data_IF_975740869594
#
_entry.id   IF_975740869594
#
_cell.length_a   1.000
_cell.length_b   1.000
_cell.length_c   1.000
_cell.angle_alpha   90.00
_cell.angle_beta   90.00
_cell.angle_gamma   90.00
#
_symmetry.space_group_name_H-M   'P 1'
#
loop_
_entity.id
_entity.type
_entity.pdbx_description
1 polymer ?
#
# COMPACT_ATOMS: atom_id res chain seq x y z
N UNK A 1 -31.27 -3.43 9.72
CA UNK A 1 -29.93 -2.89 9.35
C UNK A 1 -29.63 -1.59 9.06
N UNK A 2 -28.75 -0.96 9.30
CA UNK A 2 -27.91 0.22 9.33
C UNK A 2 -27.80 0.12 8.07
N UNK A 3 -27.20 1.12 6.64
CA UNK A 3 -25.96 0.74 5.92
C UNK A 3 -25.76 2.41 5.45
N UNK A 4 -24.47 3.01 5.23
CA UNK A 4 -23.56 3.50 4.82
C UNK A 4 -23.32 3.41 3.40
N UNK A 5 -23.52 4.41 2.64
CA UNK A 5 -23.16 4.40 1.40
C UNK A 5 -22.12 5.32 1.24
N UNK A 6 -21.27 4.59 0.26
CA UNK A 6 -19.59 5.23 0.05
C UNK A 6 -19.23 5.05 -1.79
N UNK A 7 -19.24 5.79 -2.34
CA UNK A 7 -18.63 5.11 -3.75
C UNK A 7 -19.06 4.31 -4.76
N UNK A 8 -20.76 4.46 -4.48
CA UNK A 8 -21.41 3.67 -4.75
C UNK A 8 -21.87 1.69 -4.55
N UNK A 9 -21.25 1.89 -3.26
CA UNK A 9 -20.79 0.72 -2.41
C UNK A 9 -21.76 0.89 -1.15
N UNK A 10 -22.55 -0.31 -0.34
CA UNK A 10 -23.32 -0.08 0.75
C UNK A 10 -22.19 -0.78 1.67
N UNK A 11 -22.42 -0.27 2.91
CA UNK A 11 -21.41 -0.86 3.76
C UNK A 11 -22.26 -1.18 4.75
N UNK A 12 -22.65 -2.16 5.88
CA UNK A 12 -23.59 -2.68 6.86
C UNK A 12 -22.79 -1.60 8.26
N UNK A 13 -23.46 -1.06 8.92
CA UNK A 13 -23.13 -0.30 10.38
C UNK A 13 -22.67 -1.52 11.22
N UNK A 14 -21.49 -1.33 11.56
CA UNK A 14 -20.76 -2.65 12.26
C UNK A 14 -21.35 -2.44 13.68
N UNK A 15 -21.59 -3.84 14.29
CA UNK A 15 -22.50 -4.06 15.59
C UNK A 15 -20.87 -4.29 16.70
N UNK A 16 -19.71 -4.67 15.81
CA UNK A 16 -19.06 -5.18 16.67
C UNK A 16 -17.53 -3.84 16.26
N UNK A 17 -16.79 -3.62 16.76
CA UNK A 17 -15.26 -2.91 16.56
C UNK A 17 -14.84 -3.23 15.08
N UNK A 18 -14.87 -2.48 14.00
CA UNK A 18 -14.01 -3.26 12.48
C UNK A 18 -12.56 -2.88 13.00
N UNK A 19 -11.49 -3.51 13.01
CA UNK A 19 -10.22 -3.14 12.58
C UNK A 19 -9.47 -3.90 11.37
N UNK A 20 -9.16 -2.77 10.38
CA UNK A 20 -8.78 -3.23 9.03
C UNK A 20 -7.20 -2.61 9.16
N UNK A 21 -6.99 -3.55 8.96
CA UNK A 21 -4.84 -3.38 8.88
C UNK A 21 -4.36 -3.66 7.68
N UNK A 22 -3.66 -2.86 6.79
CA UNK A 22 -2.31 -2.63 5.72
C UNK A 22 -1.43 -2.90 6.15
N UNK A 23 -0.59 -4.28 6.31
CA UNK A 23 0.72 -4.32 6.36
C UNK A 23 1.24 -4.14 5.42
N UNK A 24 1.91 -2.92 5.00
CA UNK A 24 2.79 -2.45 4.40
C UNK A 24 4.47 -3.15 3.71
N UNK A 25 3.85 -3.80 2.28
CA UNK A 25 4.81 -5.07 1.63
C UNK A 25 4.86 -5.96 1.71
N UNK A 26 3.65 -6.37 2.75
CA UNK A 26 3.80 -7.88 2.63
C UNK A 26 3.09 -8.51 1.63
N UNK A 27 3.60 -10.06 1.35
CA UNK A 27 2.91 -10.54 0.80
C UNK A 27 2.50 -11.71 1.25
N UNK A 28 1.73 -13.05 0.77
CA UNK A 28 0.90 -14.27 1.52
C UNK A 28 1.66 -15.69 1.31
N UNK A 29 2.66 -15.13 0.44
CA UNK A 29 3.65 -15.76 -0.22
C UNK A 29 2.86 -17.34 -1.09
N UNK A 30 1.77 -16.78 -1.59
CA UNK A 30 0.52 -18.29 -2.20
C UNK A 30 0.72 -18.10 -3.74
N UNK A 31 0.77 -19.05 -4.49
CA UNK A 31 1.26 -20.11 -4.58
C UNK A 31 2.97 -20.47 -4.42
N UNK A 32 3.44 -21.22 -3.09
CA UNK A 32 4.64 -21.52 -3.13
C UNK A 32 5.77 -21.66 -3.81
N UNK A 33 5.57 -20.82 -5.21
CA UNK A 33 6.57 -21.59 -6.18
C UNK A 33 7.92 -21.22 -6.11
N UNK A 34 7.85 -19.97 -5.29
CA UNK A 34 8.92 -19.00 -5.42
C UNK A 34 9.20 -18.78 -3.55
N UNK A 35 9.20 -20.13 -2.98
CA UNK A 35 9.85 -19.79 -1.45
C UNK A 35 9.12 -19.43 -0.70
N UNK A 36 7.90 -18.88 -0.82
CA UNK A 36 6.70 -18.29 -0.05
C UNK A 36 7.01 -16.94 0.04
N UNK A 37 5.84 -16.31 0.74
CA UNK A 37 5.74 -14.89 1.64
C UNK A 37 6.04 -14.77 2.93
N UNK A 38 6.08 -13.74 3.28
CA UNK A 38 6.00 -12.93 4.98
C UNK A 38 5.31 -13.95 5.72
N UNK A 39 4.23 -13.86 5.21
CA UNK A 39 2.74 -14.53 6.74
C UNK A 39 3.71 -15.96 6.50
N UNK A 40 3.52 -16.44 5.04
CA UNK A 40 3.63 -18.15 5.25
C UNK A 40 4.85 -18.75 5.75
N UNK A 41 6.15 -17.72 5.83
CA UNK A 41 7.22 -17.93 6.57
C UNK A 41 7.05 -18.18 7.66
N UNK A 42 6.62 -17.28 8.39
CA UNK A 42 6.33 -16.39 9.67
C UNK A 42 5.58 -17.45 10.21
N UNK A 43 4.48 -18.24 9.64
CA UNK A 43 3.38 -19.45 10.15
C UNK A 43 4.34 -20.74 10.34
N UNK A 44 5.57 -21.03 8.89
CA UNK A 44 5.61 -22.50 8.75
C UNK A 44 7.06 -22.33 10.39
N UNK A 45 7.88 -20.64 10.21
CA UNK A 45 8.53 -20.45 11.71
C UNK A 45 7.71 -21.02 13.30
N UNK A 46 6.57 -20.58 13.15
CA UNK A 46 6.19 -20.59 14.56
C UNK A 46 6.01 -19.15 14.97
N UNK A 47 6.20 -18.83 14.15
CA UNK A 47 5.97 -16.99 14.69
C UNK A 47 4.46 -16.34 14.72
N UNK A 48 3.69 -16.78 13.98
CA UNK A 48 2.29 -16.67 13.62
C UNK A 48 1.08 -17.68 13.74
N UNK A 49 1.24 -17.98 15.72
CA UNK A 49 0.11 -18.86 15.89
C UNK A 49 -1.44 -18.36 15.24
N UNK A 50 -1.69 -17.00 16.20
CA UNK A 50 -2.72 -16.60 16.04
C UNK A 50 -3.41 -16.40 14.90
N UNK A 51 -2.91 -16.28 13.83
CA UNK A 51 -3.05 -16.01 12.35
C UNK A 51 -2.91 -17.65 12.02
N UNK A 52 -1.99 -18.50 12.18
CA UNK A 52 -1.94 -19.99 11.84
C UNK A 52 -3.22 -20.34 12.17
N UNK A 53 -3.90 -19.79 13.14
CA UNK A 53 -5.51 -20.30 13.79
C UNK A 53 -6.67 -19.89 12.72
N UNK A 54 -6.56 -18.64 12.33
CA UNK A 54 -7.47 -18.13 11.28
C UNK A 54 -7.88 -18.96 10.11
N UNK A 55 -6.55 -20.01 9.65
CA UNK A 55 -6.74 -20.76 8.47
C UNK A 55 -7.83 -21.37 8.40
N UNK A 56 -8.13 -22.07 10.05
CA UNK A 56 -9.49 -23.25 10.44
C UNK A 56 -10.63 -22.14 10.18
N UNK A 57 -10.51 -21.24 11.18
CA UNK A 57 -11.76 -20.69 11.70
C UNK A 57 -12.20 -19.30 10.92
N UNK A 58 -11.60 -18.27 10.39
CA UNK A 58 -11.76 -17.52 9.09
C UNK A 58 -11.50 -17.63 8.15
N UNK A 59 -11.46 -16.22 7.01
CA UNK A 59 -11.48 -16.21 6.10
C UNK A 59 -9.43 -16.14 5.72
N UNK A 60 -8.88 -16.77 5.24
CA UNK A 60 -7.72 -17.12 4.93
C UNK A 60 -7.41 -16.95 3.24
N UNK A 61 -7.28 -15.62 2.58
CA UNK A 61 -7.56 -15.55 1.13
C UNK A 61 -5.87 -14.27 0.47
N UNK A 62 -6.07 -14.81 -0.64
CA UNK A 62 -5.34 -13.69 -1.14
C UNK A 62 -6.25 -12.55 -2.25
N UNK A 63 -5.77 -11.64 -2.16
CA UNK A 63 -6.38 -10.38 -2.97
C UNK A 63 -5.01 -9.97 -3.74
N UNK A 64 -5.81 -9.11 -5.18
CA UNK A 64 -4.80 -8.17 -6.23
C UNK A 64 -4.94 -6.95 -5.86
N UNK A 65 -3.65 -6.40 -5.53
CA UNK A 65 -3.61 -5.02 -5.31
C UNK A 65 -3.74 -4.45 -6.24
N UNK A 66 -3.98 -3.05 -6.39
CA UNK A 66 -4.03 -2.23 -7.72
C UNK A 66 -2.70 -1.73 -8.62
N UNK A 67 -2.56 -1.89 -9.49
CA UNK A 67 -1.20 -1.30 -10.34
C UNK A 67 -1.38 -0.09 -10.55
N UNK A 68 -0.14 0.37 -10.42
CA UNK A 68 1.03 0.28 -10.04
C UNK A 68 0.84 0.21 -8.12
N UNK A 69 1.56 -1.48 -8.05
CA UNK A 69 1.81 -1.72 -6.21
C UNK A 69 2.29 -0.96 -5.53
N UNK A 70 2.07 0.14 -5.24
CA UNK A 70 2.57 1.26 -4.84
C UNK A 70 1.87 1.94 -3.81
N UNK A 71 2.27 2.40 -2.26
CA UNK A 71 1.55 2.64 -1.22
C UNK A 71 0.39 3.76 -1.24
N UNK A 72 0.69 4.49 -2.02
CA UNK A 72 -0.77 5.36 -2.05
C UNK A 72 -1.85 4.98 -2.86
N UNK A 73 -1.61 4.85 -3.84
CA UNK A 73 -2.84 4.42 -4.61
C UNK A 73 -3.21 3.16 -4.08
N UNK A 74 -2.45 2.26 -3.49
CA UNK A 74 -3.74 0.72 -2.98
C UNK A 74 -3.60 1.30 -1.00
N UNK A 75 -3.21 2.24 -0.83
CA UNK A 75 -3.87 2.64 0.74
C UNK A 75 -5.29 3.26 0.64
N UNK A 76 -5.54 4.17 -0.98
CA UNK A 76 -6.70 5.03 -0.73
C UNK A 76 -7.41 4.42 -1.52
N UNK A 77 -6.92 3.41 -2.37
CA UNK A 77 -8.43 2.00 -3.14
C UNK A 77 -9.03 1.41 -2.20
N UNK A 78 -8.05 0.91 -0.64
CA UNK A 78 -8.64 0.57 0.33
C UNK A 78 -9.34 1.11 0.95
N UNK A 79 -9.63 2.48 1.32
CA UNK A 79 -10.05 3.45 2.04
C UNK A 79 -11.67 4.19 1.15
N UNK A 80 -11.25 3.89 0.25
CA UNK A 80 -12.25 4.16 -0.59
C UNK A 80 -13.19 3.56 -1.57
N UNK A 81 -12.67 2.07 -1.44
CA UNK A 81 -13.56 0.71 -1.47
C UNK A 81 -13.47 0.87 -3.39
N UNK A 82 -12.33 1.57 -3.98
CA UNK A 82 -12.27 2.12 -5.42
C UNK A 82 -11.19 1.91 -6.10
N UNK A 83 -11.17 1.53 -7.45
CA UNK A 83 -9.65 1.55 -8.08
C UNK A 83 -9.47 3.21 -8.67
N UNK A 84 -8.14 3.32 -8.83
CA UNK A 84 -7.20 4.40 -8.99
C UNK A 84 -7.97 4.99 -10.02
N UNK A 85 -8.94 4.78 -10.83
CA UNK A 85 -9.31 5.27 -11.96
C UNK A 85 -10.60 6.42 -11.40
N UNK A 86 -11.14 5.74 -10.53
CA UNK A 86 -12.13 6.40 -9.79
C UNK A 86 -11.78 7.28 -8.81
N UNK A 87 -10.65 7.19 -7.44
CA UNK A 87 -9.90 8.19 -6.72
C UNK A 87 -8.68 9.49 -7.24
N UNK A 88 -8.86 8.70 -8.52
CA UNK A 88 -7.71 9.69 -8.91
C UNK A 88 -6.27 9.19 -8.83
N UNK A 89 -5.68 8.64 -7.47
CA UNK A 89 -4.32 8.47 -7.30
C UNK A 89 -3.54 7.00 -8.02
N UNK A 90 -2.78 8.03 -8.90
CA UNK A 90 -2.26 6.84 -9.94
C UNK A 90 -0.74 6.36 -9.32
N UNK A 91 -0.38 6.64 -8.54
CA UNK A 91 1.19 6.29 -7.79
C UNK A 91 1.66 7.40 -6.84
N UNK A 92 2.49 7.08 -6.20
CA UNK A 92 3.14 8.59 -5.50
C UNK A 92 3.62 9.30 -5.90
N UNK A 93 3.62 9.06 -7.33
CA UNK A 93 4.04 11.04 -7.93
C UNK A 93 3.93 10.74 -9.29
N UNK A 94 3.83 11.94 -9.80
CA UNK A 94 3.21 11.68 -11.39
C UNK A 94 3.73 13.06 -11.66
N UNK A 95 3.58 13.29 -13.34
CA UNK A 95 3.72 14.76 -14.23
C UNK A 95 2.55 15.08 -14.27
N UNK A 96 1.94 16.25 -13.82
CA UNK A 96 1.16 17.02 -14.16
C UNK A 96 1.31 17.94 -15.24
N UNK A 97 0.86 17.88 -16.54
CA UNK A 97 0.76 18.43 -17.88
C UNK A 97 -0.05 19.81 -17.78
N UNK A 98 -1.03 20.09 -16.68
CA UNK A 98 -1.46 21.22 -16.40
C UNK A 98 -0.40 22.81 -15.75
N UNK A 99 0.43 22.16 -14.91
CA UNK A 99 1.70 22.95 -13.75
C UNK A 99 2.96 22.76 -14.94
N UNK A 100 3.43 21.91 -15.49
CA UNK A 100 4.38 21.16 -16.49
C UNK A 100 5.57 20.61 -15.14
N UNK A 101 4.89 20.24 -13.95
CA UNK A 101 5.65 19.92 -13.10
C UNK A 101 5.69 18.81 -12.45
N UNK A 102 6.32 17.95 -11.93
CA UNK A 102 6.59 16.19 -10.94
C UNK A 102 5.97 16.43 -10.06
N UNK A 103 4.82 16.50 -9.15
CA UNK A 103 4.03 16.52 -7.98
C UNK A 103 4.08 15.13 -7.38
N UNK A 104 4.55 14.99 -5.63
CA UNK A 104 4.05 14.30 -4.92
C UNK A 104 2.47 13.83 -4.85
N UNK A 105 1.83 12.63 -4.98
CA UNK A 105 0.55 12.52 -4.44
C UNK A 105 0.12 12.58 -3.28
N UNK A 106 0.50 13.10 -2.57
CA UNK A 106 0.21 13.27 -1.11
C UNK A 106 -0.83 14.31 -0.74
N UNK A 107 -1.12 15.14 -1.25
CA UNK A 107 -2.11 16.16 -0.96
C UNK A 107 -3.42 15.81 -1.40
N UNK A 108 -4.84 15.73 -0.39
CA UNK A 108 -5.84 15.22 -0.39
C UNK A 108 -6.66 16.12 -1.76
N UNK A 109 -6.21 17.06 -1.92
CA UNK A 109 -6.31 17.86 -3.20
C UNK A 109 -6.64 16.99 -4.64
N UNK A 110 -5.85 15.80 -4.88
CA UNK A 110 -5.64 15.02 -5.40
C UNK A 110 -6.97 13.78 -5.83
N UNK A 111 -7.31 13.48 -4.63
CA UNK A 111 -8.36 12.57 -4.26
C UNK A 111 -9.89 13.15 -5.31
N UNK A 112 -10.12 12.29 -6.23
CA UNK A 112 -11.51 12.32 -6.79
C UNK A 112 -13.30 12.30 -6.02
N UNK A 113 -13.05 11.20 -4.79
CA UNK A 113 -14.00 10.60 -4.17
C UNK A 113 -13.65 10.61 -2.57
N UNK A 114 -14.63 10.73 -1.90
CA UNK A 114 -14.85 11.19 -0.33
C UNK A 114 -14.30 9.21 0.03
N UNK A 115 -13.51 9.01 1.60
CA UNK A 115 -13.65 8.06 2.06
C UNK A 115 -14.49 7.41 2.88
N UNK A 116 -14.53 5.89 3.30
CA UNK A 116 -15.23 5.00 3.99
C UNK A 116 -15.41 5.79 5.20
N UNK A 117 -14.25 6.29 5.71
CA UNK A 117 -14.39 6.67 7.14
C UNK A 117 -15.25 8.02 6.88
N UNK A 118 -15.19 8.84 6.47
CA UNK A 118 -16.10 9.88 6.22
C UNK A 118 -17.60 10.10 5.99
N UNK A 119 -17.48 8.78 5.15
CA UNK A 119 -19.31 8.49 4.75
C UNK A 119 -19.70 8.20 6.41
N UNK A 120 -18.76 7.34 7.26
CA UNK A 120 -19.30 6.22 8.47
C UNK A 120 -19.49 7.68 9.64
N UNK A 121 -18.18 8.87 9.47
CA UNK A 121 -18.35 9.66 10.27
C UNK A 121 -19.95 10.73 10.43
N UNK A 122 -19.68 10.57 8.95
CA UNK A 122 -21.09 11.69 8.66
C UNK A 122 -22.44 10.76 9.11
N UNK A 123 -22.04 9.52 9.65
CA UNK A 123 -23.40 8.74 10.19
C UNK A 123 -23.38 8.95 11.47
N UNK A 124 -22.38 9.46 12.43
CA UNK A 124 -21.90 9.11 13.48
C UNK A 124 -21.18 8.23 14.32
N UNK A 125 -20.35 7.95 13.44
CA UNK A 125 -19.53 6.58 13.83
C UNK A 125 -18.51 7.18 14.39
N UNK A 126 -17.15 6.55 15.18
CA UNK A 126 -16.28 6.84 15.78
C UNK A 126 -15.12 6.26 14.97
N UNK A 127 -14.13 7.14 14.33
CA UNK A 127 -12.92 6.52 13.32
C UNK A 127 -12.04 7.14 14.05
N UNK A 128 -10.95 5.87 13.93
CA UNK A 128 -9.75 6.08 14.58
C UNK A 128 -8.87 5.55 13.45
N UNK A 129 -7.77 6.39 12.77
CA UNK A 129 -6.39 6.23 11.52
C UNK A 129 -5.18 6.04 11.95
N UNK A 130 -4.51 5.50 12.14
CA UNK A 130 -3.20 5.48 12.30
C UNK A 130 -2.29 4.96 11.41
N UNK A 131 -1.39 5.41 11.05
CA UNK A 131 -0.26 5.26 10.12
C UNK A 131 0.96 5.23 9.90
N UNK A 132 1.92 4.72 9.85
CA UNK A 132 3.37 4.59 10.19
C UNK A 132 3.98 5.94 9.91
N UNK A 133 4.18 6.45 8.59
CA UNK A 133 4.10 7.79 7.90
C UNK A 133 3.54 9.20 8.11
N UNK A 134 3.66 9.62 7.87
CA UNK A 134 2.80 10.96 7.92
C UNK A 134 2.26 11.34 6.77
N UNK A 135 3.17 10.96 5.59
CA UNK A 135 2.85 11.49 4.07
C UNK A 135 1.13 11.05 3.53
N UNK A 136 1.19 9.75 4.25
CA UNK A 136 0.20 9.20 3.86
C UNK A 136 -1.44 9.56 4.66
N UNK A 137 -1.34 10.41 5.79
CA UNK A 137 -2.01 10.54 6.90
C UNK A 137 -3.30 11.84 6.53
N UNK A 138 -2.86 12.72 5.77
CA UNK A 138 -3.66 13.20 5.30
C UNK A 138 -4.93 13.18 4.37
N UNK A 139 -4.32 12.54 3.50
CA UNK A 139 -5.24 11.63 2.58
C UNK A 139 -6.18 10.94 3.13
N UNK A 140 -5.84 10.44 4.08
CA UNK A 140 -6.91 9.17 4.79
C UNK A 140 -7.76 9.67 5.62
N UNK A 141 -7.31 10.87 6.30
CA UNK A 141 -7.99 11.44 7.11
C UNK A 141 -8.56 12.95 6.08
N UNK A 142 -8.71 12.56 5.00
CA UNK A 142 -9.46 13.48 4.30
C UNK A 142 -11.44 13.54 4.60
N UNK A 143 -11.71 15.50 4.37
CA UNK A 143 -12.86 15.49 5.02
C UNK A 143 -13.60 15.42 6.20
N UNK A 144 -12.68 14.82 7.39
CA UNK A 144 -12.87 14.09 8.46
C UNK A 144 -12.97 15.06 9.29
N UNK A 145 -14.08 15.72 10.06
CA UNK A 145 -14.19 16.82 11.22
C UNK A 145 -13.67 16.36 12.42
N UNK A 146 -12.91 17.05 12.54
CA UNK A 146 -11.95 16.33 14.70
C UNK A 146 -12.88 17.05 15.51
N UNK A 147 -13.04 18.26 15.48
CA UNK A 147 -13.84 19.43 16.31
C UNK A 147 -14.96 18.30 16.94
N UNK A 148 -15.35 17.79 16.39
CA UNK A 148 -16.59 17.02 16.71
C UNK A 148 -16.18 15.61 17.84
N UNK A 149 -15.29 15.61 18.12
CA UNK A 149 -14.15 14.44 18.98
C UNK A 149 -14.99 12.99 18.16
N UNK A 150 -15.47 12.57 17.15
CA UNK A 150 -15.56 11.07 16.50
C UNK A 150 -14.60 10.87 16.01
N UNK A 151 -13.40 11.33 15.46
CA UNK A 151 -12.47 11.12 14.65
C UNK A 151 -11.09 11.35 15.06
N UNK A 152 -10.34 10.27 15.04
CA UNK A 152 -8.91 10.10 15.35
C UNK A 152 -8.07 9.63 14.17
N UNK A 153 -6.95 10.84 13.92
CA UNK A 153 -6.01 10.22 12.47
C UNK A 153 -4.79 11.14 12.74
N UNK A 154 -3.96 10.35 12.87
CA UNK A 154 -2.36 10.50 12.88
C UNK A 154 -1.15 9.72 12.52
N UNK A 155 -0.31 10.27 12.48
CA UNK A 155 1.27 9.35 12.16
C UNK A 155 1.69 8.57 13.56
N UNK A 156 2.33 7.76 13.30
CA UNK A 156 3.60 6.91 14.15
C UNK A 156 4.90 7.94 14.59
N UNK A 157 5.06 8.36 13.27
CA UNK A 157 6.61 9.45 12.98
C UNK A 157 5.79 10.82 13.54
N UNK A 158 4.69 11.68 13.42
CA UNK A 158 4.82 12.67 14.29
C UNK A 158 3.45 12.72 15.56
N UNK A 159 3.98 11.61 16.07
CA UNK A 159 2.60 11.10 17.45
C UNK A 159 2.77 12.51 18.59
N UNK A 160 4.21 12.62 18.35
CA UNK A 160 4.23 14.37 19.72
C UNK A 160 3.92 15.03 19.60
N UNK A 161 3.52 15.80 17.63
CA UNK A 161 3.37 16.65 17.15
C UNK A 161 1.74 16.54 16.74
N UNK A 162 1.04 16.20 17.22
CA UNK A 162 -0.63 15.94 17.44
C UNK A 162 -1.14 16.78 17.91
N UNK A 163 -1.93 17.20 17.61
CA UNK A 163 -2.83 18.67 18.10
C UNK A 163 -4.47 17.79 17.96
N UNK A 164 -5.43 18.50 19.00
CA UNK A 164 -6.98 17.94 18.61
C UNK A 164 -7.52 18.61 17.42
N UNK A 165 -7.34 19.48 17.09
CA UNK A 165 -7.79 20.16 15.84
C UNK A 165 -7.58 19.67 14.52
N UNK A 166 -6.32 19.40 14.37
CA UNK A 166 -5.87 18.43 13.26
C UNK A 166 -5.98 17.02 13.19
N UNK A 167 -5.91 16.31 14.30
CA UNK A 167 -5.57 15.30 14.87
C UNK A 167 -6.52 14.29 15.39
N UNK A 168 -7.97 14.77 15.80
CA UNK A 168 -8.53 14.68 16.71
C UNK A 168 -7.98 14.46 18.58
N UNK A 169 -6.89 14.58 18.87
CA UNK A 169 -5.73 13.82 20.19
C UNK A 169 -5.09 14.79 20.15
N UNK A 170 -4.05 15.80 21.10
CA UNK A 170 -3.46 15.84 21.70
C UNK A 170 -2.69 14.80 21.98
N UNK A 171 -1.20 15.26 21.75
CA UNK A 171 0.18 14.26 22.03
C UNK A 171 -0.01 12.86 22.04
N UNK A 172 -0.10 12.22 20.71
CA UNK A 172 -0.50 10.69 20.64
C UNK A 172 0.48 10.13 21.25
N UNK A 173 1.92 10.56 21.53
CA UNK A 173 2.94 9.38 21.88
C UNK A 173 2.26 8.91 23.52
N UNK A 174 1.14 10.22 24.14
CA UNK A 174 0.61 9.48 25.41
C UNK A 174 -0.22 8.39 25.89
N UNK A 175 -0.07 7.74 24.51
CA UNK A 175 -1.04 7.06 24.22
C UNK A 175 -0.17 5.15 24.25
N UNK A 176 0.68 5.13 24.00
CA UNK A 176 1.85 4.24 24.41
C UNK A 176 2.77 4.25 25.97
N UNK A 177 3.24 3.30 26.01
CA UNK A 177 4.60 3.39 27.06
C UNK A 177 5.86 3.58 26.14
N UNK A 178 5.68 3.11 25.09
CA UNK A 178 6.70 3.11 23.77
C UNK A 178 7.61 4.35 23.33
N UNK A 179 8.96 4.46 23.00
CA UNK A 179 9.30 5.41 23.34
C UNK A 179 8.96 5.85 21.79
N UNK A 180 9.14 7.25 21.33
CA UNK A 180 8.58 7.71 19.92
C UNK A 180 9.47 7.01 19.12
N UNK A 181 9.31 6.16 18.16
CA UNK A 181 9.98 5.56 17.04
C UNK A 181 11.00 5.81 16.26
N UNK A 182 11.96 5.94 15.39
CA UNK A 182 12.45 6.22 14.67
C UNK A 182 11.95 5.91 13.19
N UNK A 183 12.09 6.83 12.28
CA UNK A 183 11.30 6.84 11.29
C UNK A 183 12.30 5.60 10.44
N UNK A 184 12.86 5.15 10.57
CA UNK A 184 14.26 4.34 10.28
C UNK A 184 14.37 3.32 10.47
N UNK A 185 12.77 2.57 11.25
CA UNK A 185 12.89 1.08 12.18
C UNK A 185 11.71 0.62 11.94
N UNK A 186 11.45 -0.89 12.73
CA UNK A 186 10.43 -1.81 12.73
C UNK A 186 9.38 -0.66 13.56
N UNK A 187 9.91 -0.67 14.69
CA UNK A 187 9.01 0.12 15.64
C UNK A 187 8.00 1.36 15.34
N UNK A 188 8.31 1.81 14.23
CA UNK A 188 7.10 2.78 13.63
C UNK A 188 5.77 1.88 13.48
N UNK A 189 5.61 0.53 13.15
CA UNK A 189 4.68 -0.44 12.66
C UNK A 189 4.47 -0.76 14.33
N UNK A 190 5.35 -1.55 15.23
CA UNK A 190 5.12 -1.45 16.70
C UNK A 190 4.02 -0.24 17.51
N UNK A 191 4.70 0.80 16.99
CA UNK A 191 3.57 1.75 18.00
C UNK A 191 2.46 1.96 17.28
N UNK A 192 2.20 1.82 15.72
CA UNK A 192 0.89 1.79 15.27
C UNK A 192 -0.04 0.66 16.01
N UNK A 193 0.28 -0.75 16.31
CA UNK A 193 -0.10 -1.37 16.74
C UNK A 193 -0.69 -1.16 18.04
N UNK A 194 -0.02 -0.42 18.91
CA UNK A 194 0.17 -0.20 20.41
C UNK A 194 -0.92 0.76 20.80
N UNK A 195 -0.53 1.59 20.29
CA UNK A 195 -1.20 2.81 19.88
C UNK A 195 -2.67 2.51 19.56
N UNK A 196 -3.35 1.49 18.80
CA UNK A 196 -4.56 1.34 18.27
C UNK A 196 -5.11 0.60 19.45
N UNK A 197 -4.68 -0.89 20.07
CA UNK A 197 -5.16 -1.61 21.45
C UNK A 197 -5.85 -0.42 21.76
N UNK A 198 -4.74 0.44 22.14
CA UNK A 198 -4.86 1.60 23.35
C UNK A 198 -6.44 2.36 22.96
N UNK A 199 -6.70 2.85 21.51
CA UNK A 199 -7.42 3.12 21.25
C UNK A 199 -8.71 2.36 21.51
N UNK A 200 -8.66 1.23 21.04
CA UNK A 200 -9.57 -0.01 21.49
C UNK A 200 -10.06 0.05 23.07
N UNK A 201 -9.17 0.28 23.81
CA UNK A 201 -8.99 0.12 25.19
C UNK A 201 -10.45 1.46 25.58
N UNK A 202 -9.47 2.62 25.22
CA UNK A 202 -9.74 3.57 26.01
C UNK A 202 -10.96 4.81 25.23
N UNK A 203 -11.13 4.37 23.54
CA UNK A 203 -11.88 5.13 22.80
C UNK A 203 -13.12 4.63 22.20
N UNK A 204 -12.81 3.06 22.11
CA UNK A 204 -13.26 2.57 21.19
C UNK A 204 -14.53 2.92 19.99
N UNK A 205 -13.29 2.92 19.20
CA UNK A 205 -13.97 3.52 17.70
C UNK A 205 -15.00 2.16 17.48
N UNK A 206 -15.51 2.77 16.13
CA UNK A 206 -17.04 1.94 15.52
C UNK A 206 -15.65 1.37 14.50
N UNK A 207 -14.48 2.15 13.80
CA UNK A 207 -13.94 1.26 12.59
C UNK A 207 -12.46 2.24 13.22
N UNK A 208 -11.21 1.13 13.16
CA UNK A 208 -9.89 1.22 13.04
C UNK A 208 -9.55 1.08 11.93
N UNK A 209 -8.30 1.26 11.47
CA UNK A 209 -7.52 2.07 10.32
C UNK A 209 -6.30 1.68 11.12
N UNK A 210 -5.44 0.94 10.60
CA UNK A 210 -3.87 0.36 10.92
C UNK A 210 -3.09 0.11 9.53
N UNK A 211 -2.22 1.36 9.13
CA UNK A 211 -0.72 1.18 8.05
C UNK A 211 0.33 0.98 8.94
N UNK A 212 0.99 0.18 8.33
CA UNK A 212 2.39 -0.09 8.75
C UNK A 212 3.26 0.32 7.92
N UNK A 213 4.79 0.13 8.18
CA UNK A 213 5.67 0.12 6.97
C UNK A 213 6.23 -0.21 6.52
N UNK A 214 6.61 -0.83 5.47
CA UNK A 214 7.64 -1.69 4.65
C UNK A 214 9.18 -1.68 4.83
N UNK A 215 9.52 -1.14 6.20
CA UNK A 215 10.72 -0.83 6.04
C UNK A 215 11.46 -2.37 6.34
N UNK A 216 11.26 -3.03 7.47
CA UNK A 216 11.71 -4.25 7.01
C UNK A 216 11.52 -5.61 6.35
N UNK A 217 10.44 -4.65 5.24
CA UNK A 217 10.30 -5.97 3.93
C UNK A 217 11.37 -5.15 3.09
N UNK A 218 11.87 -3.98 2.71
CA UNK A 218 12.82 -3.55 1.96
C UNK A 218 14.13 -4.22 2.48
N UNK A 219 14.68 -4.58 3.76
CA UNK A 219 15.53 -5.00 4.18
C UNK A 219 15.98 -6.57 4.47
N UNK A 220 15.04 -6.92 4.79
CA UNK A 220 14.93 -8.46 5.58
C UNK A 220 14.06 -9.71 4.30
N UNK A 221 14.37 -10.39 3.82
CA UNK A 221 13.39 -11.27 2.69
C UNK A 221 12.61 -11.86 3.71
N UNK A 222 11.72 -12.76 3.19
CA UNK A 222 11.20 -13.89 3.90
C UNK A 222 11.43 -14.80 4.78
N UNK A 223 10.74 -15.29 5.97
CA UNK A 223 11.85 -16.44 7.16
C UNK A 223 13.26 -15.97 7.52
N UNK A 224 13.35 -14.48 7.35
CA UNK A 224 14.95 -14.06 8.10
C UNK A 224 14.21 -14.00 9.21
N UNK A 225 15.58 -14.00 10.57
CA UNK A 225 14.97 -13.91 11.85
C UNK A 225 14.33 -12.26 12.24
N UNK A 226 14.84 -11.38 11.81
CA UNK A 226 14.16 -10.26 11.92
C UNK A 226 12.87 -9.94 10.96
N UNK A 227 12.58 -10.53 10.07
CA UNK A 227 11.58 -10.42 9.39
C UNK A 227 10.54 -11.37 10.52
N UNK A 228 10.91 -12.76 11.01
CA UNK A 228 10.23 -13.48 11.31
C UNK A 228 9.65 -12.94 13.09
N UNK A 229 10.34 -12.03 13.72
CA UNK A 229 10.39 -11.27 14.67
C UNK A 229 9.44 -10.12 14.78
N UNK A 230 9.40 -9.54 13.33
CA UNK A 230 8.53 -8.32 13.24
C UNK A 230 6.91 -9.30 12.50
N UNK A 231 6.95 -9.75 12.09
CA UNK A 231 5.40 -10.46 12.19
C UNK A 231 5.05 -11.36 13.43
N UNK A 232 6.01 -11.80 14.38
CA UNK A 232 5.76 -12.34 15.47
C UNK A 232 4.83 -11.42 16.42
N UNK A 233 5.68 -10.15 16.39
CA UNK A 233 5.21 -8.53 17.17
C UNK A 233 3.08 -8.86 16.08
N UNK A 234 3.73 -8.46 14.99
CA UNK A 234 2.18 -8.75 14.51
C UNK A 234 0.86 -9.34 14.73
N UNK A 235 1.50 -10.78 14.88
CA UNK A 235 0.55 -11.71 15.46
C UNK A 235 0.14 -11.45 17.27
N UNK A 236 0.94 -11.20 17.88
CA UNK A 236 0.37 -11.29 19.60
C UNK A 236 -0.52 -10.27 19.52
N UNK A 237 -0.54 -8.71 18.67
CA UNK A 237 -1.11 -7.54 18.57
C UNK A 237 -2.79 -8.18 18.06
N UNK A 238 -2.60 -8.73 16.66
CA UNK A 238 -3.61 -9.23 16.16
C UNK A 238 -4.44 -10.39 17.12
N UNK A 239 -3.63 -10.80 17.92
CA UNK A 239 -4.48 -11.93 19.20
C UNK A 239 -5.17 -10.78 20.55
N UNK A 240 -4.22 -9.90 20.48
CA UNK A 240 -4.79 -8.95 21.88
C UNK A 240 -6.15 -8.00 21.40
N UNK A 241 -5.82 -7.97 20.09
CA UNK A 241 -7.19 -7.03 19.62
C UNK A 241 -8.25 -7.81 19.26
N UNK A 242 -8.47 -9.19 19.21
CA UNK A 242 -9.41 -10.28 18.79
C UNK A 242 -10.20 -10.15 20.51
N UNK A 243 -9.26 -10.19 21.86
CA UNK A 243 -10.02 -9.60 23.02
C UNK A 243 -11.30 -8.88 23.13
N UNK A 244 -10.62 -7.67 22.21
CA UNK A 244 -12.16 -6.74 21.99
C UNK A 244 -13.26 -7.05 21.39
N UNK A 245 -13.59 -8.75 20.95
CA UNK A 245 -14.60 -8.73 19.92
C UNK A 245 -14.99 -8.04 18.43
N UNK A 246 -13.28 -7.73 18.10
CA UNK A 246 -13.58 -6.85 16.96
C UNK A 246 -13.19 -7.90 15.64
N UNK A 247 -13.87 -7.55 14.82
CA UNK A 247 -13.57 -8.45 13.02
C UNK A 247 -12.29 -7.50 13.01
N UNK A 248 -11.25 -8.76 12.81
CA UNK A 248 -9.85 -8.06 12.34
C UNK A 248 -9.85 -8.24 11.12
N UNK A 249 -9.25 -7.61 10.04
CA UNK A 249 -9.42 -7.81 8.33
C UNK A 249 -8.30 -7.03 8.05
N UNK A 250 -7.31 -7.92 7.72
CA UNK A 250 -5.91 -7.80 7.27
C UNK A 250 -5.79 -8.26 5.65
N UNK A 251 -5.19 -6.92 5.26
CA UNK A 251 -4.54 -6.75 3.84
C UNK A 251 -3.01 -6.13 3.39
N UNK A 252 -2.75 -5.95 2.46
CA UNK A 252 -1.38 -5.08 2.43
C UNK A 252 -2.30 -4.59 0.82
N UNK A 253 -1.13 -3.60 1.15
CA UNK A 253 -0.97 -2.38 0.07
C UNK A 253 -0.20 -2.48 -1.46
N UNK A 254 0.81 -3.51 -1.14
CA UNK A 254 1.85 -4.37 -2.23
C UNK A 254 2.60 -5.33 -1.55
N UNK A 255 2.79 -6.24 -2.22
CA UNK A 255 3.75 -7.05 -1.53
C UNK A 255 5.37 -6.74 -1.92
N UNK A 256 6.54 -7.64 -1.86
CA UNK A 256 8.07 -6.64 -1.97
C UNK A 256 8.77 -8.34 -2.37
N UNK A 257 9.84 -8.15 -3.39
CA UNK A 257 10.49 -8.99 -4.35
C UNK A 257 12.04 -8.43 -4.19
N UNK A 258 12.65 -9.35 -4.30
CA UNK A 258 14.33 -9.27 -4.36
C UNK A 258 14.19 -8.70 -5.67
N UNK A 259 15.50 -8.00 -6.26
CA UNK A 259 15.29 -6.99 -7.38
C UNK A 259 17.32 -7.43 -7.63
N UNK A 260 17.90 -8.43 -7.14
CA UNK A 260 18.91 -8.00 -7.26
C UNK A 260 19.49 -9.59 -8.02
N UNK A 261 20.44 -9.83 -8.70
CA UNK A 261 20.93 -11.33 -8.66
C UNK A 261 21.32 -12.03 -7.77
N UNK A 262 22.25 -13.47 -8.23
CA UNK A 262 22.66 -14.47 -7.05
C UNK A 262 24.19 -13.73 -6.37
N UNK A 263 24.93 -12.45 -6.71
CA UNK A 263 25.85 -12.15 -6.43
C UNK A 263 25.10 -10.52 -5.84
N UNK A 264 24.08 -10.43 -5.17
CA UNK A 264 23.57 -9.46 -4.83
C UNK A 264 23.41 -8.10 -5.70
N UNK A 265 24.02 -7.95 -6.90
CA UNK A 265 23.67 -7.15 -7.24
C UNK A 265 22.63 -6.55 -8.28
N UNK A 266 21.99 -5.46 -8.11
CA UNK A 266 20.57 -4.90 -8.30
C UNK A 266 20.57 -4.79 -10.29
N UNK A 267 19.44 -5.61 -10.42
CA UNK A 267 19.08 -5.80 -11.94
C UNK A 267 18.30 -5.18 -12.08
N UNK A 268 18.68 -4.08 -13.08
CA UNK A 268 18.23 -2.10 -13.60
C UNK A 268 17.73 -2.20 -14.70
N UNK A 269 17.02 -1.62 -15.51
CA UNK A 269 16.63 -1.76 -16.76
C UNK A 269 16.49 -0.15 -16.65
N UNK A 270 17.21 0.84 -16.94
CA UNK A 270 17.63 1.94 -17.13
C UNK A 270 17.33 2.62 -18.78
N UNK A 271 15.73 2.84 -18.42
CA UNK A 271 14.88 3.44 -19.66
C UNK A 271 15.33 4.33 -20.26
N UNK A 272 15.81 5.78 -20.37
CA UNK A 272 16.64 6.62 -21.20
C UNK A 272 17.68 6.47 -21.77
N UNK A 273 18.56 5.43 -21.36
CA UNK A 273 19.55 5.20 -22.56
C UNK A 273 19.15 4.31 -23.95
N UNK A 274 18.03 4.07 -23.47
CA UNK A 274 17.18 2.69 -24.50
C UNK A 274 15.74 3.39 -25.60
N UNK A 275 15.89 4.76 -24.87
CA UNK A 275 15.01 5.85 -25.29
C UNK A 275 16.15 6.71 -26.70
N UNK A 276 16.51 7.14 -25.78
CA UNK A 276 17.55 7.76 -26.65
C UNK A 276 18.37 7.27 -27.81
N UNK A 277 18.53 5.89 -27.74
CA UNK A 277 18.61 5.44 -29.21
C UNK A 277 17.38 5.74 -30.45
N UNK A 278 16.36 6.39 -30.28
CA UNK A 278 15.40 6.61 -31.22
C UNK A 278 15.11 8.13 -30.82
N UNK A 279 15.43 8.58 -29.85
CA UNK A 279 14.73 10.24 -29.48
C UNK A 279 15.42 10.76 -28.65
N UNK A 280 15.57 12.28 -29.28
CA UNK A 280 16.36 13.46 -28.37
C UNK A 280 16.23 13.33 -26.64
N UNK A 281 16.14 13.60 -25.65
CA UNK A 281 16.43 13.78 -24.83
C UNK A 281 15.01 14.84 -24.14
N UNK A 282 15.20 15.68 -24.83
CA UNK A 282 13.78 16.66 -25.04
C UNK A 282 12.34 16.50 -25.48
N UNK A 283 12.37 15.15 -26.43
CA UNK A 283 11.16 14.68 -26.58
C UNK A 283 10.48 13.71 -25.87
N UNK A 284 10.89 13.47 -24.94
CA UNK A 284 10.16 12.76 -24.04
C UNK A 284 10.66 12.44 -22.10
N UNK A 285 9.84 12.49 -21.46
CA UNK A 285 10.19 12.50 -20.18
C UNK A 285 9.36 11.06 -19.19
N UNK A 286 10.38 10.25 -18.29
CA UNK A 286 10.24 9.23 -17.71
C UNK A 286 9.79 9.55 -16.48
N UNK A 287 8.49 8.97 -15.66
CA UNK A 287 8.16 9.19 -14.70
C UNK A 287 8.20 8.12 -13.82
N UNK A 288 9.41 7.60 -12.92
CA UNK A 288 9.31 6.66 -11.88
C UNK A 288 8.19 6.73 -10.82
N UNK A 289 7.35 6.61 -10.74
CA UNK A 289 5.81 7.06 -9.60
C UNK A 289 6.10 6.32 -8.40
N UNK A 290 7.40 5.94 -7.63
CA UNK A 290 7.66 5.31 -6.65
C UNK A 290 8.62 6.35 -5.79
N UNK A 291 8.12 6.40 -4.48
CA UNK A 291 8.83 7.49 -3.62
C UNK A 291 9.45 6.35 -2.45
N UNK A 292 10.43 5.61 -2.80
CA UNK A 292 11.18 4.96 -1.12
C UNK A 292 12.13 5.84 -0.66
N UNK A 293 11.66 6.04 0.52
CA UNK A 293 12.47 7.29 1.67
C UNK A 293 14.56 6.18 1.41
N UNK A 294 14.08 4.96 1.42
CA UNK A 294 15.50 3.97 1.81
C UNK A 294 16.42 4.03 0.47
N UNK A 295 16.10 4.47 -0.60
CA UNK A 295 16.80 4.22 -2.01
C UNK A 295 16.58 5.98 -2.01
N UNK A 296 17.72 6.88 -1.93
CA UNK A 296 18.21 8.36 -1.18
C UNK A 296 17.52 9.57 -2.38
N UNK A 297 16.83 9.07 -3.19
CA UNK A 297 16.64 9.64 -4.33
C UNK A 297 15.05 9.99 -4.67
N UNK A 298 14.51 11.21 -5.59
CA UNK A 298 13.38 11.42 -5.92
C UNK A 298 13.61 10.06 -7.32
N UNK A 299 12.35 9.67 -7.29
CA UNK A 299 12.30 8.43 -8.66
C UNK A 299 13.58 6.95 -8.28
N UNK A 300 12.90 6.88 -6.71
CA UNK A 300 13.46 5.46 -6.18
C UNK A 300 13.52 4.45 -7.35
N UNK A 301 13.99 3.03 -7.06
CA UNK A 301 14.00 1.84 -8.33
C UNK A 301 12.88 1.12 -7.61
N UNK A 302 11.79 1.02 -8.61
CA UNK A 302 10.54 0.04 -8.74
C UNK A 302 10.11 -0.10 -9.95
N UNK A 303 9.26 -1.41 -9.54
CA UNK A 303 8.67 -2.29 -11.10
C UNK A 303 8.17 -1.79 -12.13
N UNK A 304 7.70 -0.11 -11.75
CA UNK A 304 6.00 0.40 -12.81
C UNK A 304 6.73 1.79 -13.28
N UNK A 305 6.44 2.17 -14.36
CA UNK A 305 7.14 3.63 -15.30
C UNK A 305 6.32 4.08 -16.08
N UNK A 306 6.28 5.31 -16.19
CA UNK A 306 5.40 5.74 -16.98
C UNK A 306 6.16 6.68 -18.05
N UNK A 307 5.96 7.15 -19.54
CA UNK A 307 6.55 7.26 -20.25
C UNK A 307 6.09 8.41 -21.16
N UNK A 308 5.83 9.90 -20.93
CA UNK A 308 5.11 11.29 -21.80
C UNK A 308 6.00 11.40 -23.41
N UNK A 309 5.75 11.55 -24.11
CA UNK A 309 6.29 11.70 -25.66
C UNK A 309 5.82 12.98 -25.92
N UNK A 310 6.70 13.82 -26.61
CA UNK A 310 6.10 15.00 -27.00
C UNK A 310 5.42 14.93 -28.58
N UNK A 311 5.35 13.47 -29.26
CA UNK A 311 4.92 12.79 -30.72
C UNK A 311 4.16 12.14 -30.31
N UNK A 312 2.97 11.86 -30.32
CA UNK A 312 2.44 10.18 -30.17
C UNK A 312 2.80 9.53 -31.98
N UNK A 313 3.09 9.82 -32.60
CA UNK A 313 4.22 9.16 -34.00
C UNK A 313 4.99 8.02 -32.77
N UNK A 314 5.58 8.80 -31.56
CA UNK A 314 7.24 7.85 -30.97
C UNK A 314 6.44 7.26 -30.59
N UNK A 315 4.98 6.86 -30.37
CA UNK A 315 4.72 5.67 -29.26
C UNK A 315 4.68 4.00 -29.50
N UNK A 316 4.97 4.03 -30.49
CA UNK A 316 4.74 2.00 -31.31
C UNK A 316 6.45 2.18 -31.43
N UNK A 317 7.23 2.87 -32.09
CA UNK A 317 8.86 2.79 -32.08
C UNK A 317 9.79 2.65 -30.59
N UNK A 318 9.07 3.16 -29.41
CA UNK A 318 8.94 3.04 -28.39
C UNK A 318 8.95 1.76 -27.63
N UNK A 319 7.80 1.45 -27.65
CA UNK A 319 7.35 0.65 -27.49
C UNK A 319 7.74 -0.57 -27.77
N UNK A 320 8.00 -0.79 -29.56
CA UNK A 320 8.68 -1.58 -29.65
C UNK A 320 10.27 -1.90 -29.20
N UNK A 321 10.79 -1.32 -29.26
CA UNK A 321 12.33 -0.64 -28.67
C UNK A 321 12.73 -1.49 -27.02
N UNK A 322 11.60 -1.09 -26.24
CA UNK A 322 11.37 -1.53 -24.97
C UNK A 322 11.23 -2.90 -24.78
N UNK A 323 9.87 -3.36 -25.78
CA UNK A 323 9.44 -5.06 -25.49
C UNK A 323 10.46 -6.02 -25.41
N UNK A 324 11.28 -5.59 -26.47
CA UNK A 324 12.69 -6.26 -26.51
C UNK A 324 13.68 -6.48 -25.91
N UNK A 325 13.61 -5.63 -24.16
CA UNK A 325 14.41 -5.63 -23.35
C UNK A 325 14.72 -6.68 -22.59
N UNK A 326 15.46 -7.24 -22.07
CA UNK A 326 15.73 -8.23 -20.28
C UNK A 326 15.19 -7.01 -19.35
N UNK A 327 14.19 -8.32 -18.31
CA UNK A 327 14.10 -7.30 -17.19
C UNK A 327 12.61 -6.60 -17.50
N UNK A 328 11.86 -6.03 -18.70
CA UNK A 328 10.99 -5.83 -18.66
C UNK A 328 9.46 -6.92 -19.55
N UNK A 329 8.99 -6.72 -18.25
CA UNK A 329 7.42 -7.32 -18.33
C UNK A 329 6.35 -7.41 -19.52
N UNK A 330 5.51 -5.54 -19.33
CA UNK A 330 5.36 -5.05 -20.41
C UNK A 330 5.41 -3.97 -20.54
N UNK A 331 4.94 -3.84 -21.85
CA UNK A 331 5.07 -2.36 -22.25
C UNK A 331 3.93 -2.11 -23.15
N UNK A 332 2.58 -1.03 -22.61
CA UNK A 332 1.50 -0.40 -22.67
C UNK A 332 1.49 0.64 -23.24
N UNK A 333 0.53 0.47 -24.60
CA UNK A 333 -0.29 2.21 -25.11
C UNK A 333 -1.12 2.60 -23.69
N UNK A 334 -0.99 3.85 -23.15
CA UNK A 334 -1.78 4.49 -22.00
C UNK A 334 -3.19 4.18 -22.04
N UNK A 335 -3.99 3.56 -23.49
CA UNK A 335 -5.13 3.51 -23.42
C UNK A 335 -5.80 1.93 -22.62
N UNK A 336 -4.62 1.14 -23.23
CA UNK A 336 -4.56 -0.43 -22.85
C UNK A 336 -4.42 -0.40 -21.66
N UNK A 337 -3.33 0.17 -21.16
CA UNK A 337 -2.73 0.56 -19.85
C UNK A 337 -4.26 0.70 -18.54
N UNK A 338 -4.73 1.73 -18.72
CA UNK A 338 -5.68 2.39 -18.16
C UNK A 338 -6.80 1.70 -18.46
N UNK A 339 -7.32 0.70 -19.01
CA UNK A 339 -8.06 -0.56 -19.51
C UNK A 339 -7.97 -1.30 -18.63
N UNK A 340 -6.54 -1.79 -18.58
CA UNK A 340 -5.89 -3.01 -17.81
C UNK A 340 -6.03 -2.70 -16.51
N UNK A 341 -5.32 -2.01 -16.30
CA UNK A 341 -5.18 -1.42 -14.79
C UNK A 341 -5.97 -0.41 -13.52
N UNK A 342 -7.51 -0.25 -14.62
CA UNK A 342 -8.11 1.22 -14.20
C UNK A 342 -7.57 2.47 -13.26
N UNK A 343 -6.46 2.86 -14.44
CA UNK A 343 -5.38 4.36 -14.39
C UNK A 343 -6.17 5.45 -14.97
N UNK A 344 -6.15 6.13 -13.95
CA UNK A 344 -6.75 7.61 -14.52
C UNK A 344 -5.92 8.10 -15.39
N UNK A 345 -6.48 8.54 -17.01
CA UNK A 345 -5.93 8.87 -18.31
C UNK A 345 -5.36 9.69 -18.06
N UNK A 346 -5.77 10.77 -17.36
CA UNK A 346 -5.02 12.36 -17.08
C UNK A 346 -4.13 12.21 -15.90
N UNK A 347 -3.94 11.05 -15.95
CA UNK A 347 -2.78 11.31 -14.97
C UNK A 347 -1.05 9.77 -14.95
N UNK A 348 -1.75 9.39 -16.07
CA UNK A 348 -0.65 8.69 -16.68
C UNK A 348 0.07 8.88 -18.02
N UNK A 349 1.03 8.66 -18.39
CA UNK A 349 2.11 9.23 -19.72
C UNK A 349 1.57 8.04 -20.65
N UNK A 350 1.86 8.32 -22.13
CA UNK A 350 1.29 7.85 -23.28
C UNK A 350 1.41 6.34 -23.05
N UNK A 351 3.20 5.71 -22.17
CA UNK A 351 3.15 4.71 -22.44
C UNK A 351 3.84 4.19 -20.74
N UNK A 352 3.59 2.66 -20.51
CA UNK A 352 3.13 1.86 -19.21
C UNK A 352 4.06 1.10 -19.06
N UNK A 353 5.51 1.08 -18.90
CA UNK A 353 6.10 -0.59 -18.18
C UNK A 353 6.32 -0.66 -17.60
N UNK A 354 5.71 -1.92 -17.24
CA UNK A 354 6.29 -2.92 -15.53
C UNK A 354 7.28 -3.43 -16.07
N UNK A 355 8.08 -3.86 -15.08
CA UNK A 355 9.61 -4.86 -14.65
C UNK A 355 9.01 -6.44 -14.34
N UNK A 356 9.74 -7.10 -14.80
CA UNK A 356 9.72 -8.67 -14.75
C UNK A 356 10.67 -8.75 -13.21
N UNK A 357 9.96 -9.72 -12.43
CA UNK A 357 10.00 -9.61 -11.00
C UNK A 357 11.09 -9.62 -10.32
N UNK A 358 12.41 -9.86 -11.03
CA UNK A 358 13.94 -9.66 -10.26
C UNK A 358 14.06 -8.64 -10.62
N UNK A 359 13.49 -7.84 -11.49
CA UNK A 359 14.17 -6.35 -11.99
C UNK A 359 13.46 -5.14 -11.46
N UNK A 360 13.62 -3.75 -11.33
CA UNK A 360 13.30 -2.77 -11.32
C UNK A 360 13.79 -1.85 -12.67
N UNK A 361 12.78 -0.84 -12.70
CA UNK A 361 13.14 0.07 -13.51
C UNK A 361 13.57 1.49 -13.30
N UNK A 362 14.46 2.12 -14.05
CA UNK A 362 15.56 3.48 -13.21
C UNK A 362 15.27 4.21 -14.77
N UNK A 363 16.18 5.64 -14.41
CA UNK A 363 15.70 6.74 -15.37
C UNK A 363 17.01 6.50 -16.12
N UNK A 364 18.29 6.70 -15.26
CA UNK A 364 19.50 6.16 -15.87
C UNK A 364 20.81 6.16 -14.97
N UNK A 365 21.78 5.42 -15.31
CA UNK A 365 22.88 4.96 -14.05
C UNK A 365 23.08 6.47 -13.23
N UNK A 366 23.84 7.98 -14.09
CA UNK A 366 23.59 8.74 -12.99
C UNK A 366 22.66 9.47 -12.18
N UNK A 367 21.46 9.20 -12.55
CA UNK A 367 20.27 9.50 -11.92
C UNK A 367 20.16 8.53 -10.39
N UNK A 368 20.21 7.63 -10.07
CA UNK A 368 20.27 6.77 -8.98
C UNK A 368 21.81 6.65 -8.09
N UNK A 369 21.82 7.02 -6.92
CA UNK A 369 22.98 6.34 -6.52
C UNK A 369 23.02 5.56 -5.43
N UNK A 370 23.61 4.22 -6.07
CA UNK A 370 23.29 3.08 -5.68
C UNK A 370 24.44 2.75 -4.45
N UNK A 371 25.43 3.46 -3.96
CA UNK A 371 26.46 3.51 -3.51
C UNK A 371 26.03 2.91 -1.44
N UNK A 372 24.27 3.79 -1.20
CA UNK A 372 23.74 3.64 0.04
C UNK A 372 23.57 2.53 0.34
N UNK A 373 23.27 1.60 -0.82
CA UNK A 373 22.82 0.51 -0.53
C UNK A 373 24.09 -0.52 0.11
N UNK A 374 23.48 -0.78 1.75
CA UNK A 374 23.53 -1.27 2.68
C UNK A 374 23.55 -3.40 2.66
N UNK A 375 21.90 -3.50 1.95
CA UNK A 375 22.01 -4.66 1.43
C UNK A 375 21.14 -5.40 0.06
N UNK A 376 21.05 -6.15 -0.71
CA UNK A 376 20.52 -6.20 -2.11
C UNK A 376 19.13 -5.44 -2.16
N UNK A 377 19.14 -5.23 -3.01
CA UNK A 377 17.93 -4.65 -3.66
C UNK A 377 16.64 -5.11 -3.38
N UNK A 378 15.77 -4.73 -2.78
CA UNK A 378 14.18 -4.90 -2.54
C UNK A 378 13.41 -3.79 -2.82
N UNK A 379 12.44 -4.49 -3.95
CA UNK A 379 11.63 -3.31 -4.25
C UNK A 379 9.89 -3.77 -4.55
N UNK A 380 9.40 -3.21 -4.95
CA UNK A 380 7.74 -3.64 -5.43
C UNK A 380 7.58 -2.54 -6.49
N UNK A 381 6.26 -2.43 -6.93
CA UNK A 381 5.83 -1.55 -8.04
C UNK A 381 4.77 -2.02 -8.99
N UNK A 382 5.61 -3.60 -9.71
CA UNK A 382 5.23 -4.46 -10.51
C UNK A 382 4.52 -5.62 -10.64
N UNK A 383 3.95 -6.39 -11.24
CA UNK A 383 2.71 -7.31 -11.28
C UNK A 383 2.96 -8.54 -10.18
N UNK A 384 4.41 -8.60 -9.86
CA UNK A 384 5.01 -9.73 -9.11
C UNK A 384 4.61 -9.46 -7.57
N UNK A 385 4.41 -7.95 -7.05
CA UNK A 385 4.08 -7.53 -6.10
C UNK A 385 2.75 -7.17 -6.07
N UNK A 386 1.92 -7.27 -6.71
CA UNK A 386 0.52 -7.46 -6.99
C UNK A 386 -0.04 -8.22 -5.91
N UNK A 387 0.02 -9.46 -5.73
CA UNK A 387 -0.61 -9.95 -4.70
C UNK A 387 -0.20 -10.18 -3.39
N UNK A 388 -1.39 -10.21 -2.92
CA UNK A 388 -1.76 -9.26 -1.12
C UNK A 388 -2.29 -10.29 -0.31
N UNK A 389 -2.52 -10.72 0.65
CA UNK A 389 -3.24 -11.27 1.80
C UNK A 389 -4.62 -10.66 1.73
N UNK A 390 -5.62 -11.04 1.78
CA UNK A 390 -7.00 -11.01 2.48
C UNK A 390 -7.13 -11.90 3.29
N UNK A 391 -7.25 -11.71 4.71
CA UNK A 391 -7.86 -12.34 5.98
C UNK A 391 -8.63 -11.70 7.09
N UNK A 392 -9.69 -12.59 7.14
CA UNK A 392 -10.21 -11.69 8.40
C UNK A 392 -10.52 -13.09 9.74
N UNK A 393 -10.85 -12.69 10.33
CA UNK A 393 -10.37 -13.57 11.86
C UNK A 393 -12.38 -14.28 12.55
N UNK A 394 -12.88 -13.86 11.23
CA UNK A 394 -14.40 -14.69 11.06
C UNK A 394 -14.84 -14.93 9.80
N UNK A 395 -15.71 -15.81 9.41
CA UNK A 395 -15.69 -17.01 8.07
C UNK A 395 -17.12 -15.27 7.99
N UNK A 396 -16.15 -15.77 6.33
CA UNK A 396 -17.26 -15.23 5.57
C UNK A 396 -17.73 -15.88 4.68
N UNK A 397 -18.91 -16.35 4.45
CA UNK A 397 -19.46 -17.25 3.95
C UNK A 397 -20.01 -16.73 2.09
N UNK A 398 -20.68 -15.44 2.31
CA UNK A 398 -21.23 -15.37 1.64
C UNK A 398 -20.11 -14.93 0.10
N UNK A 399 -18.61 -14.88 0.51
CA UNK A 399 -17.99 -14.28 -0.42
C UNK A 399 -17.27 -15.63 -1.43
N UNK A 400 -17.78 -15.53 -2.60
CA UNK A 400 -17.84 -16.55 -3.43
C UNK A 400 -16.33 -17.02 -3.98
N UNK A 401 -16.19 -18.37 -3.82
CA UNK A 401 -14.95 -18.67 -3.86
C UNK A 401 -13.98 -18.58 -4.89
N UNK A 402 -15.05 -18.23 -6.27
CA UNK A 402 -14.50 -18.12 -7.45
C UNK A 402 -14.02 -16.44 -7.76
N UNK A 403 -14.98 -15.66 -6.70
CA UNK A 403 -14.39 -14.37 -7.01
C UNK A 403 -13.03 -14.05 -6.82
N UNK A 404 -12.96 -13.29 -7.80
CA UNK A 404 -10.71 -12.53 -7.54
C UNK A 404 -11.26 -11.10 -7.11
N UNK A 405 -10.45 -11.09 -5.60
CA UNK A 405 -10.65 -10.41 -4.66
C UNK A 405 -9.59 -9.09 -4.93
N UNK A 406 -10.06 -8.02 -5.01
CA UNK A 406 -9.40 -6.83 -4.59
C UNK A 406 -8.49 -6.01 -3.14
N UNK A 407 -7.76 -5.78 -3.01
CA UNK A 407 -7.23 -5.45 -2.08
C UNK A 407 -8.21 -4.32 -0.74
N UNK A 408 -8.62 -3.43 -2.08
CA UNK A 408 -9.28 -2.50 -1.88
C UNK A 408 -11.54 -3.13 -1.48
N UNK A 409 -11.35 -4.74 -1.76
CA UNK A 409 -12.23 -5.38 -1.17
C UNK A 409 -13.02 -5.27 0.52
N UNK A 410 -11.86 -5.04 0.75
CA UNK A 410 -11.37 -5.39 2.54
C UNK A 410 -12.27 -4.80 3.49
N UNK A 411 -12.82 -3.92 2.76
CA UNK A 411 -14.31 -3.25 4.06
C UNK A 411 -15.62 -3.83 3.74
N UNK A 412 -15.24 -3.77 2.62
CA UNK A 412 -16.70 -4.52 2.03
C UNK A 412 -16.94 -6.16 2.99
N UNK A 413 -16.09 -7.34 2.74
CA UNK A 413 -15.68 -8.07 3.30
C UNK A 413 -16.00 -8.22 4.82
N UNK A 414 -15.44 -7.23 5.46
CA UNK A 414 -15.18 -7.06 7.16
C UNK A 414 -16.46 -7.02 7.77
N UNK A 415 -17.28 -5.12 6.76
CA UNK A 415 -18.62 -5.21 7.14
C UNK A 415 -19.68 -6.01 6.72
N UNK A 416 -19.59 -6.50 5.25
CA UNK A 416 -21.07 -7.21 4.75
C UNK A 416 -20.98 -8.58 4.55
N UNK A 417 -19.98 -9.26 4.65
CA UNK A 417 -19.54 -10.79 4.96
C UNK A 417 -18.99 -11.82 5.75
N UNK A 418 -19.08 -10.82 7.01
CA UNK A 418 -18.56 -12.28 8.70
C UNK A 418 -19.89 -12.41 8.94
N UNK A 419 -19.72 -13.31 9.61
CA UNK A 419 -20.74 -14.25 10.36
C UNK A 419 -20.41 -14.69 11.55
N UNK A 420 -20.89 -14.80 12.68
CA UNK A 420 -20.61 -14.95 13.97
C UNK A 420 -20.29 -16.65 14.26
#
# INVERSE_FOLDING_TARGET
MRYVTCNNRKYRWPDKPVVVICLDGSEPGYPLSDGGGYIDRAIENGQMPYLASIKNRGLFRTADATIPSFTNPNNISIVTGTPPVVHGISGNFFYDLGSDAEVMMNDPAFLRVGTIFKAFQDQGARIAIITAKDKLRRMLGHELDFEQGSAICFSAEKCQLTTRGEHGIDDASQLTDLPTPDVYSGALSEYVFSAGLTLLDTWSPDILYLSTSDYIQHKHGPGTPTADAFYGMIDHHLLEMQAHDAVIAVTADHGMKAKHDSAGQPNIVYLKPLINELLPSDRFRIILPITDPYVVHHGALGGFATIYLADPADVQPVCHKLSAQKGIELVLEASIACERFSLPPDRVGHIVVTSSTEWVLGHSQQYHDLSTLSEPLRSHGGLSEQRVPFILNYPAPLLVASTTLRNYDIFDAALNHTTD
#
